data_IF_815436568731
#
_entry.id   IF_815436568731
#
_cell.length_a   1.000
_cell.length_b   1.000
_cell.length_c   1.000
_cell.angle_alpha   90.00
_cell.angle_beta   90.00
_cell.angle_gamma   90.00
#
_symmetry.space_group_name_H-M   'P 1'
#
loop_
_entity.id
_entity.type
_entity.pdbx_description
1 polymer ?
#
# COMPACT_ATOMS: atom_id res chain seq x y z
N UNK A 1 -22.07 -0.85 10.76
CA UNK A 1 -20.70 -1.13 9.69
C UNK A 1 -19.80 -1.34 11.05
N UNK A 2 -19.21 -2.62 10.76
CA UNK A 2 -17.73 -2.21 11.72
C UNK A 2 -16.83 -0.96 11.62
N UNK A 3 -16.14 -0.28 12.84
CA UNK A 3 -15.38 0.08 13.21
C UNK A 3 -13.63 -0.61 12.40
N UNK A 4 -13.91 -0.66 10.99
CA UNK A 4 -13.07 -1.82 10.51
C UNK A 4 -11.62 -0.22 10.43
N UNK A 5 -10.12 -0.41 11.05
CA UNK A 5 -9.39 0.42 11.09
C UNK A 5 -8.44 -0.53 9.78
N UNK A 6 -7.79 0.37 8.78
CA UNK A 6 -6.88 0.18 7.92
C UNK A 6 -5.42 0.82 8.07
N UNK A 7 -4.17 -0.09 7.41
CA UNK A 7 -2.98 -0.29 7.53
C UNK A 7 -2.67 -0.04 6.49
N UNK A 8 -1.85 0.54 5.42
CA UNK A 8 -1.18 -0.32 4.55
C UNK A 8 0.43 -0.29 4.31
N UNK A 9 0.84 -1.18 4.20
CA UNK A 9 2.83 -1.23 4.10
C UNK A 9 3.17 -0.70 2.72
N UNK A 10 3.94 0.48 2.73
CA UNK A 10 4.52 1.07 1.35
C UNK A 10 5.78 0.63 1.50
N UNK A 11 6.54 0.08 0.34
CA UNK A 11 7.71 -0.41 0.21
C UNK A 11 8.40 -0.40 -0.85
N UNK A 12 9.57 -0.90 -1.04
CA UNK A 12 9.66 -2.08 -2.24
C UNK A 12 10.32 -3.22 -2.41
N UNK A 13 10.21 -3.80 -3.47
CA UNK A 13 10.70 -4.94 -3.64
C UNK A 13 12.21 -5.47 -3.29
N UNK A 14 12.58 -6.62 -2.03
CA UNK A 14 13.37 -7.30 -1.57
C UNK A 14 13.91 -6.43 -0.40
N UNK A 15 13.40 -5.28 0.16
CA UNK A 15 12.95 -4.59 1.60
C UNK A 15 12.42 -5.30 2.80
N UNK A 16 12.50 -6.77 2.63
CA UNK A 16 12.20 -7.54 3.65
C UNK A 16 11.00 -7.38 4.44
N UNK A 17 9.56 -6.51 3.75
CA UNK A 17 8.53 -6.17 3.94
C UNK A 17 7.64 -7.68 4.02
N UNK A 18 8.27 -8.31 3.37
CA UNK A 18 7.13 -9.71 3.87
C UNK A 18 7.33 -9.98 5.25
N UNK A 19 8.46 -10.43 6.08
CA UNK A 19 8.62 -10.15 7.37
C UNK A 19 7.85 -9.20 8.29
N UNK A 20 8.34 -8.07 8.35
CA UNK A 20 7.19 -6.96 8.53
C UNK A 20 5.32 -7.49 8.51
N UNK A 21 5.08 -7.24 7.61
CA UNK A 21 3.50 -7.96 7.23
C UNK A 21 3.54 -9.19 8.31
N UNK A 22 4.27 -10.11 8.70
CA UNK A 22 4.12 -11.57 9.32
C UNK A 22 4.10 -10.56 11.09
N UNK A 23 4.93 -9.86 10.78
CA UNK A 23 4.87 -9.34 12.53
C UNK A 23 3.06 -8.16 12.94
N UNK A 24 2.87 -7.51 11.76
CA UNK A 24 2.25 -7.01 11.51
C UNK A 24 0.47 -8.01 12.14
N UNK A 25 0.49 -8.94 11.32
CA UNK A 25 -0.47 -9.87 11.17
C UNK A 25 -0.22 -11.01 12.73
N UNK A 26 0.69 -11.06 12.99
CA UNK A 26 0.75 -11.67 14.57
C UNK A 26 -0.05 -11.12 16.01
N UNK A 27 -0.47 -9.73 15.76
CA UNK A 27 -1.61 -8.47 16.45
C UNK A 27 -2.73 -9.40 16.27
N UNK A 28 -3.23 -9.89 16.97
CA UNK A 28 -4.35 -10.02 17.34
C UNK A 28 -5.46 -9.33 16.56
N UNK A 29 -6.36 -10.15 15.81
CA UNK A 29 -7.21 -8.99 14.57
C UNK A 29 -6.88 -8.47 13.41
N UNK A 30 -5.67 -8.09 13.44
CA UNK A 30 -5.36 -7.90 12.03
C UNK A 30 -5.16 -8.89 10.91
N UNK A 31 -4.79 -8.51 9.88
CA UNK A 31 -5.32 -8.94 8.33
C UNK A 31 -4.73 -8.24 7.39
N UNK A 32 -3.57 -7.86 7.19
CA UNK A 32 -3.06 -7.60 5.52
C UNK A 32 -2.71 -8.13 4.89
N UNK A 33 -3.33 -8.35 3.68
CA UNK A 33 -2.98 -9.15 2.48
C UNK A 33 -1.39 -8.60 2.26
N UNK A 34 -0.92 -9.45 0.98
CA UNK A 34 0.53 -9.71 0.68
C UNK A 34 0.01 -8.52 -0.50
N UNK A 35 0.87 -8.53 -1.40
CA UNK A 35 0.84 -7.83 -2.86
C UNK A 35 -0.10 -8.24 -3.80
N UNK A 36 -0.53 -7.42 -4.31
CA UNK A 36 -1.99 -7.33 -5.38
C UNK A 36 -1.86 -6.64 -6.89
N UNK A 37 -0.84 -6.58 -7.32
CA UNK A 37 -0.29 -6.08 -8.29
C UNK A 37 -0.52 -4.44 -8.66
N UNK A 38 -1.18 -3.64 -7.53
CA UNK A 38 -1.25 -2.41 -7.45
C UNK A 38 -2.76 -2.02 -8.02
N UNK A 39 -3.43 -3.26 -7.61
CA UNK A 39 -4.89 -3.09 -7.65
C UNK A 39 -5.36 -1.78 -7.43
N UNK A 40 -5.31 -1.25 -6.27
CA UNK A 40 -6.16 0.42 -5.58
C UNK A 40 -5.57 1.38 -6.99
N UNK A 41 -4.40 1.03 -7.56
CA UNK A 41 -3.76 2.14 -8.43
C UNK A 41 -5.09 2.44 -9.94
N UNK A 42 -5.48 1.40 -9.98
CA UNK A 42 -6.66 1.41 -11.05
C UNK A 42 -7.77 1.97 -10.79
N UNK A 43 -8.24 1.85 -9.63
CA UNK A 43 -9.14 2.45 -8.97
C UNK A 43 -9.50 3.51 -9.15
N UNK A 44 -8.16 4.27 -8.27
CA UNK A 44 -7.47 5.71 -8.54
C UNK A 44 -8.34 6.19 -10.04
N UNK A 45 -6.92 5.30 -10.93
CA UNK A 45 -7.44 5.92 -12.16
C UNK A 45 -8.15 6.06 -12.92
N UNK A 46 -9.61 5.12 -12.62
CA UNK A 46 -11.03 5.58 -12.81
C UNK A 46 -11.99 6.43 -12.07
N UNK A 47 -11.39 6.54 -10.89
CA UNK A 47 -11.82 7.80 -10.11
C UNK A 47 -11.62 9.47 -10.55
N UNK A 48 -9.84 8.88 -10.88
CA UNK A 48 -9.46 10.26 -11.04
C UNK A 48 -9.82 10.75 -12.56
N UNK A 49 -10.08 9.70 -13.52
CA UNK A 49 -10.33 10.31 -14.45
C UNK A 49 -12.30 10.75 -14.60
N UNK A 50 -12.63 10.79 -14.23
CA UNK A 50 -14.54 10.50 -13.76
C UNK A 50 -14.22 12.13 -13.60
N UNK A 51 -13.37 12.24 -12.31
CA UNK A 51 -13.31 13.64 -11.27
C UNK A 51 -12.43 14.66 -12.64
N UNK A 52 -11.44 14.34 -13.46
CA UNK A 52 -11.13 15.28 -14.09
C UNK A 52 -11.25 15.84 -15.19
N UNK A 53 -12.22 14.68 -15.67
CA UNK A 53 -13.64 15.06 -17.04
C UNK A 53 -14.66 16.03 -16.67
N UNK A 54 -15.42 15.65 -15.14
CA UNK A 54 -16.19 16.64 -14.91
C UNK A 54 -15.60 17.95 -14.33
N UNK A 55 -14.14 18.30 -13.77
CA UNK A 55 -14.06 19.11 -13.76
C UNK A 55 -13.87 19.86 -14.79
N UNK A 56 -13.25 19.15 -16.03
CA UNK A 56 -12.97 20.29 -17.33
C UNK A 56 -13.90 20.46 -18.28
N UNK A 57 -15.37 20.14 -18.15
CA UNK A 57 -16.31 19.72 -19.03
C UNK A 57 -17.63 20.97 -18.27
N UNK A 58 -17.64 22.08 -19.67
CA UNK A 58 -18.31 22.77 -19.08
C UNK A 58 -20.01 22.26 -18.84
N UNK A 59 -20.75 22.17 -17.64
CA UNK A 59 -21.59 21.51 -17.31
C UNK A 59 -23.03 22.00 -18.41
N UNK A 60 -23.02 23.04 -18.44
CA UNK A 60 -24.22 23.60 -19.41
C UNK A 60 -24.33 22.80 -20.84
N UNK A 61 -23.01 22.36 -20.96
CA UNK A 61 -22.51 21.57 -22.37
C UNK A 61 -22.55 19.90 -22.04
N UNK A 62 -22.21 19.59 -21.18
CA UNK A 62 -22.23 18.05 -20.25
C UNK A 62 -24.08 17.91 -20.20
N UNK A 63 -24.74 18.81 -20.32
CA UNK A 63 -25.93 18.42 -19.97
C UNK A 63 -26.97 18.37 -21.40
N UNK A 64 -26.26 18.65 -22.44
CA UNK A 64 -27.16 18.09 -23.56
C UNK A 64 -26.38 16.41 -24.16
N UNK A 65 -27.94 16.12 -24.64
CA UNK A 65 -27.72 14.68 -24.97
C UNK A 65 -26.50 13.82 -26.67
N UNK A 66 -26.82 15.43 -27.04
CA UNK A 66 -25.59 15.32 -28.39
C UNK A 66 -24.27 15.77 -27.98
N UNK A 67 -23.75 16.07 -26.78
CA UNK A 67 -22.34 16.77 -26.41
C UNK A 67 -21.72 15.15 -26.13
N UNK A 68 -20.44 14.91 -26.50
CA UNK A 68 -19.72 13.58 -26.89
C UNK A 68 -19.39 13.37 -24.87
N UNK A 69 -19.34 13.87 -23.53
CA UNK A 69 -19.61 14.00 -22.36
C UNK A 69 -20.65 14.13 -21.76
N UNK A 70 -21.72 13.72 -22.56
CA UNK A 70 -23.19 13.92 -21.76
C UNK A 70 -23.00 13.30 -20.60
N UNK A 71 -23.35 13.78 -19.55
CA UNK A 71 -23.57 13.33 -17.93
C UNK A 71 -22.48 13.16 -17.70
N UNK A 72 -21.59 13.83 -17.60
CA UNK A 72 -19.84 13.69 -17.09
C UNK A 72 -20.11 14.65 -16.26
N UNK A 73 -20.79 15.55 -15.84
CA UNK A 73 -21.08 16.71 -14.89
C UNK A 73 -22.14 15.84 -13.35
N UNK A 74 -22.75 15.00 -13.51
CA UNK A 74 -23.13 14.14 -12.62
C UNK A 74 -22.60 13.41 -12.06
N UNK A 75 -21.04 12.86 -12.48
CA UNK A 75 -19.95 11.70 -12.06
C UNK A 75 -20.33 11.77 -10.29
N UNK A 76 -20.85 11.23 -9.85
CA UNK A 76 -20.97 11.00 -8.35
C UNK A 76 -19.71 10.12 -7.52
N UNK A 77 -19.00 11.37 -7.16
CA UNK A 77 -17.50 11.55 -6.25
C UNK A 77 -17.44 10.84 -4.88
N UNK A 78 -18.69 10.84 -4.42
CA UNK A 78 -19.10 10.38 -3.05
C UNK A 78 -19.47 8.85 -2.82
N UNK A 79 -20.14 8.86 -4.03
CA UNK A 79 -20.99 7.27 -4.08
C UNK A 79 -19.49 6.38 -4.75
N UNK A 80 -18.78 6.90 -5.50
CA UNK A 80 -17.79 6.13 -6.51
C UNK A 80 -16.51 5.84 -5.17
N UNK A 81 -16.28 7.19 -4.28
CA UNK A 81 -15.31 6.49 -2.97
C UNK A 81 -15.99 5.09 -2.27
N UNK A 82 -17.77 5.50 -1.80
CA UNK A 82 -18.03 4.42 -1.17
C UNK A 82 -17.81 3.20 -2.15
N UNK A 83 -18.51 3.07 -3.08
CA UNK A 83 -18.34 1.89 -3.72
C UNK A 83 -16.89 0.90 -3.83
N UNK A 84 -15.86 2.21 -4.62
CA UNK A 84 -14.65 1.59 -4.34
C UNK A 84 -13.93 0.71 -2.83
N UNK A 85 -14.30 1.89 -1.69
CA UNK A 85 -14.28 0.99 -0.59
C UNK A 85 -15.02 -0.24 -0.15
N UNK A 86 -16.20 -0.42 -0.70
CA UNK A 86 -16.66 -1.21 -0.71
C UNK A 86 -16.22 -2.86 -1.85
N UNK A 87 -15.67 -2.25 -2.51
CA UNK A 87 -15.16 -3.75 -3.45
C UNK A 87 -13.55 -3.64 -3.27
N UNK A 88 -13.09 -2.95 -2.86
CA UNK A 88 -11.55 -3.07 -1.87
C UNK A 88 -11.78 -4.15 -0.87
N UNK A 89 -13.11 -3.99 0.12
CA UNK A 89 -13.11 -4.32 1.64
C UNK A 89 -13.62 -6.20 1.50
N UNK A 90 -14.33 -6.31 -0.43
CA UNK A 90 -15.12 -7.86 -0.66
C UNK A 90 -13.62 -8.20 -0.97
N UNK A 91 -12.92 -7.90 -1.98
CA UNK A 91 -12.20 -8.16 -3.20
C UNK A 91 -10.33 -8.51 -2.39
N UNK A 92 -9.86 -7.49 -2.30
CA UNK A 92 -8.54 -7.36 -1.90
C UNK A 92 -8.21 -8.09 -0.68
N UNK A 93 -9.12 -6.77 0.39
CA UNK A 93 -8.99 -7.07 1.82
C UNK A 93 -9.56 -7.93 2.05
N UNK A 94 -10.93 -8.76 2.04
CA UNK A 94 -10.99 -9.74 2.55
C UNK A 94 -10.98 -9.50 4.04
N UNK A 95 -11.36 -9.17 4.85
CA UNK A 95 -11.27 -8.88 6.20
C UNK A 95 -12.27 -10.02 7.03
N UNK A 96 -12.35 -11.01 7.89
CA UNK A 96 -12.82 -12.10 8.59
C UNK A 96 -13.02 -11.21 9.66
N UNK A 97 -14.43 -11.97 9.69
CA UNK A 97 -15.61 -11.55 11.49
C UNK A 97 -14.84 -11.03 12.74
N UNK A 98 -13.63 -11.57 12.75
CA UNK A 98 -13.10 -11.14 14.08
C UNK A 98 -12.23 -10.13 13.54
N UNK A 99 -11.98 -9.71 12.36
CA UNK A 99 -11.00 -8.67 12.01
C UNK A 99 -10.88 -7.17 12.34
N UNK A 100 -10.27 -6.78 13.60
CA UNK A 100 -10.43 -5.10 13.38
C UNK A 100 -9.33 -4.22 12.62
N UNK A 101 -8.34 -4.71 12.08
CA UNK A 101 -7.42 -4.23 11.31
C UNK A 101 -7.28 -4.76 10.10
N UNK A 102 -7.11 -4.22 8.44
CA UNK A 102 -7.26 -4.58 7.65
C UNK A 102 -6.52 -3.75 6.54
N UNK A 103 -5.63 -4.35 5.68
CA UNK A 103 -4.99 -3.64 4.63
C UNK A 103 -4.55 -4.48 3.61
N UNK A 104 -3.13 -3.89 3.14
CA UNK A 104 -2.06 -4.81 2.55
C UNK A 104 -0.84 -4.39 2.54
N UNK A 105 -0.10 -4.96 2.13
CA UNK A 105 1.71 -4.61 1.84
C UNK A 105 1.60 -4.90 0.06
N UNK A 106 2.43 -3.50 -0.35
CA UNK A 106 2.62 -3.42 -1.72
C UNK A 106 4.13 -2.81 -2.32
N UNK A 107 4.74 -3.05 -3.12
CA UNK A 107 5.79 -2.60 -3.45
C UNK A 107 5.59 -1.70 -4.66
N UNK A 108 4.94 -1.43 -5.13
CA UNK A 108 4.76 -0.35 -6.34
C UNK A 108 4.22 1.29 -6.12
N UNK A 109 5.08 1.73 -5.69
CA UNK A 109 4.72 2.89 -4.64
C UNK A 109 5.63 3.91 -5.94
N UNK A 110 6.15 3.54 -6.86
CA UNK A 110 6.78 4.91 -7.83
C UNK A 110 6.14 5.15 -8.79
N UNK A 111 4.96 5.84 -8.65
CA UNK A 111 4.06 6.67 -9.59
C UNK A 111 4.33 8.03 -9.22
N UNK A 112 4.35 9.04 -10.25
CA UNK A 112 4.50 10.49 -9.93
C UNK A 112 3.63 11.22 -9.23
N UNK A 113 2.25 10.85 -9.54
CA UNK A 113 1.51 11.25 -8.49
C UNK A 113 1.13 10.55 -7.37
N UNK A 114 2.14 10.00 -7.02
CA UNK A 114 1.92 9.29 -5.25
C UNK A 114 1.64 10.20 -4.78
N UNK A 115 1.67 11.26 -4.31
CA UNK A 115 0.94 12.08 -3.19
C UNK A 115 -0.43 12.55 -3.82
N UNK A 116 -1.15 12.33 -4.47
CA UNK A 116 -2.47 12.22 -5.01
C UNK A 116 -2.87 10.78 -4.70
N UNK A 117 -2.18 9.83 -4.86
CA UNK A 117 -2.90 8.68 -4.85
C UNK A 117 -2.58 8.07 -3.35
N UNK A 118 -1.67 8.41 -2.69
CA UNK A 118 -2.24 8.62 -1.06
C UNK A 118 -3.24 9.51 -0.36
N UNK A 119 -3.36 10.24 -0.73
CA UNK A 119 -4.74 11.50 -0.74
C UNK A 119 -6.29 10.61 -0.94
N UNK A 120 -6.16 9.75 -2.17
CA UNK A 120 -7.32 9.09 -2.62
C UNK A 120 -7.86 8.18 -2.07
N UNK A 121 -6.60 7.18 -1.37
CA UNK A 121 -6.67 6.55 -0.42
C UNK A 121 -7.04 6.67 1.13
N UNK A 122 -6.50 7.78 1.16
CA UNK A 122 -6.72 8.56 3.05
C UNK A 122 -8.99 9.16 2.54
N UNK A 123 -9.52 9.16 1.06
CA UNK A 123 -10.38 9.32 1.13
C UNK A 123 -11.48 8.50 1.15
N UNK A 124 -11.11 6.87 0.54
CA UNK A 124 -11.41 6.10 0.17
C UNK A 124 -11.25 4.99 1.83
N UNK A 125 -10.63 5.46 2.28
CA UNK A 125 -10.33 4.73 3.82
C UNK A 125 -9.94 5.43 4.58
N UNK A 126 -11.16 6.39 5.18
CA UNK A 126 -10.70 7.78 6.10
C UNK A 126 -10.20 7.40 7.46
N UNK A 127 -9.26 7.59 7.84
CA UNK A 127 -7.92 7.62 8.90
C UNK A 127 -7.03 6.47 8.95
N UNK A 128 -7.03 5.97 7.83
CA UNK A 128 -6.03 4.65 7.57
C UNK A 128 -4.40 5.14 7.65
N UNK A 129 -4.00 4.33 7.73
CA UNK A 129 -2.50 4.52 8.45
C UNK A 129 -1.42 3.82 7.06
N UNK A 130 0.25 5.08 6.90
CA UNK A 130 1.06 3.92 6.16
C UNK A 130 2.39 3.62 6.91
N UNK A 131 2.81 2.35 6.94
CA UNK A 131 4.02 2.20 7.84
C UNK A 131 4.92 1.95 6.39
N UNK A 132 5.78 2.62 7.02
CA UNK A 132 6.73 3.20 5.44
C UNK A 132 8.05 1.89 5.87
N UNK A 133 8.37 1.18 5.17
CA UNK A 133 9.29 0.05 5.59
C UNK A 133 10.83 0.46 4.31
N UNK A 134 11.74 0.33 4.96
CA UNK A 134 13.07 0.72 3.92
C UNK A 134 13.96 -0.39 4.13
N UNK A 135 14.99 -0.38 3.55
CA UNK A 135 16.28 -1.45 3.70
C UNK A 135 17.29 -0.67 3.14
N UNK A 136 18.52 -1.27 3.67
CA UNK A 136 19.81 -1.18 2.83
C UNK A 136 19.53 -0.86 1.56
N UNK A 137 19.53 0.01 0.82
CA UNK A 137 19.63 -0.42 -0.88
C UNK A 137 20.79 -0.78 -1.25
N UNK A 138 21.94 -0.61 -1.28
CA UNK A 138 22.70 -1.77 -2.11
C UNK A 138 22.60 -3.41 -1.60
N UNK A 139 22.29 -3.86 -0.31
CA UNK A 139 21.60 -4.89 -0.72
C UNK A 139 20.65 -5.21 -1.25
N UNK A 140 19.41 -4.23 -0.87
CA UNK A 140 18.30 -4.69 -1.97
C UNK A 140 18.59 -4.58 -3.44
N UNK A 141 19.53 -3.46 -4.08
CA UNK A 141 19.97 -3.85 -5.45
C UNK A 141 20.91 -4.73 -6.10
N UNK A 142 21.28 -5.60 -4.69
CA UNK A 142 22.57 -7.19 -5.31
C UNK A 142 21.06 -8.41 -5.24
N UNK A 143 19.96 -7.94 -4.88
CA UNK A 143 19.59 -9.03 -4.75
C UNK A 143 18.45 -9.54 -6.30
N UNK A 144 18.33 -11.08 -6.27
CA UNK A 144 17.93 -11.44 -7.69
C UNK A 144 17.53 -10.30 -8.60
N UNK A 145 16.13 -9.90 -7.71
CA UNK A 145 15.03 -9.31 -7.87
C UNK A 145 15.21 -8.01 -8.73
N UNK A 146 16.42 -7.62 -8.47
CA UNK A 146 17.48 -6.36 -8.76
C UNK A 146 18.12 -6.56 -9.92
N UNK A 147 19.29 -7.41 -9.87
CA UNK A 147 20.31 -7.42 -10.79
C UNK A 147 20.32 -7.49 -12.20
N UNK A 148 18.86 -8.09 -12.58
CA UNK A 148 18.47 -7.79 -13.88
C UNK A 148 18.11 -6.51 -14.38
N UNK A 149 18.07 -5.61 -13.60
CA UNK A 149 17.41 -3.93 -14.37
C UNK A 149 18.91 -3.05 -14.34
N UNK A 150 18.68 -1.93 -15.70
CA UNK A 150 19.59 -1.49 -15.63
C UNK A 150 19.69 -0.49 -14.26
N UNK A 151 20.96 -0.10 -13.99
CA UNK A 151 21.17 0.71 -12.73
C UNK A 151 20.27 0.17 -11.70
N UNK A 152 20.41 -1.05 -10.67
CA UNK A 152 19.25 -0.98 -9.86
C UNK A 152 19.81 -0.53 -8.54
N UNK A 153 20.88 0.24 -8.58
CA UNK A 153 20.82 0.86 -6.92
C UNK A 153 20.41 2.30 -7.19
N UNK A 154 20.43 2.66 -8.36
CA UNK A 154 19.69 4.08 -8.50
C UNK A 154 18.19 4.08 -9.02
N UNK A 155 17.89 2.66 -9.12
CA UNK A 155 16.04 2.99 -9.62
C UNK A 155 15.65 2.10 -7.96
N UNK A 156 15.98 1.80 -7.41
CA UNK A 156 15.48 1.63 -6.01
C UNK A 156 15.33 2.74 -5.26
N UNK A 157 16.95 3.58 -5.48
CA UNK A 157 17.10 5.05 -4.60
C UNK A 157 16.18 5.84 -4.96
N UNK A 158 15.29 6.03 -6.54
CA UNK A 158 14.58 7.10 -6.67
C UNK A 158 13.08 6.37 -6.53
N UNK A 159 13.19 5.37 -6.01
CA UNK A 159 11.87 5.01 -6.28
C UNK A 159 11.55 4.84 -4.12
N UNK A 160 12.53 4.57 -3.39
CA UNK A 160 12.74 4.79 -2.06
C UNK A 160 12.95 6.85 -1.95
N UNK A 161 13.20 7.81 -2.45
CA UNK A 161 13.53 9.07 -2.82
C UNK A 161 12.07 9.55 -2.68
N UNK A 162 11.31 9.24 -3.50
CA UNK A 162 9.58 9.53 -3.87
C UNK A 162 9.09 9.11 -2.79
N UNK A 163 8.71 7.83 -1.93
CA UNK A 163 8.13 7.13 -1.32
C UNK A 163 8.57 7.87 0.10
N UNK A 164 9.87 8.92 0.26
CA UNK A 164 9.58 9.38 1.71
C UNK A 164 9.31 10.55 1.54
N UNK A 165 9.45 11.35 0.05
CA UNK A 165 8.80 12.93 0.02
C UNK A 165 7.53 12.62 0.12
N UNK A 166 6.75 11.90 -0.47
CA UNK A 166 5.39 11.73 -0.66
C UNK A 166 4.62 11.64 0.90
N UNK A 167 5.23 10.97 1.46
CA UNK A 167 5.17 10.36 3.28
C UNK A 167 5.71 11.54 3.84
N UNK A 168 6.30 12.58 3.24
CA UNK A 168 6.42 13.92 4.54
C UNK A 168 4.60 14.53 4.33
N UNK A 169 3.86 14.63 3.47
CA UNK A 169 2.43 15.33 3.31
C UNK A 169 1.41 13.91 4.33
N UNK A 170 1.94 12.70 4.51
CA UNK A 170 0.81 12.25 5.49
C UNK A 170 0.87 12.51 6.89
N UNK A 171 2.13 13.40 7.32
CA UNK A 171 2.01 13.50 9.19
C UNK A 171 2.23 12.77 9.83
N UNK A 172 1.24 12.59 10.86
CA UNK A 172 1.15 11.39 11.89
C UNK A 172 0.38 10.37 11.25
N UNK A 173 -0.16 10.53 10.17
CA UNK A 173 -0.34 9.24 9.39
C UNK A 173 0.44 8.04 9.14
N UNK A 174 1.65 8.21 8.84
CA UNK A 174 2.89 7.50 8.23
C UNK A 174 3.36 7.29 9.51
N UNK A 175 3.98 5.83 9.94
CA UNK A 175 5.59 5.50 10.53
C UNK A 175 6.44 5.14 9.38
N UNK A 176 7.59 5.27 10.15
CA UNK A 176 8.44 4.69 9.48
C UNK A 176 9.59 3.74 10.12
N UNK A 177 9.93 2.55 9.25
CA UNK A 177 10.52 1.87 10.03
C UNK A 177 11.82 1.47 9.31
N UNK A 178 13.06 0.77 9.61
CA UNK A 178 14.26 0.33 8.41
C UNK A 178 13.95 -1.44 8.64
N UNK A 179 14.23 -2.29 7.91
CA UNK A 179 14.78 -3.52 8.03
C UNK A 179 15.73 -3.90 9.32
N UNK A 180 16.93 -3.37 8.55
CA UNK A 180 17.77 -4.13 9.30
C UNK A 180 18.31 -3.33 10.75
N UNK A 181 17.04 -2.78 11.09
CA UNK A 181 17.14 -2.08 12.19
C UNK A 181 16.31 -3.15 13.28
N UNK A 182 14.86 -3.33 12.79
CA UNK A 182 14.45 -4.13 13.39
C UNK A 182 14.45 -5.51 13.30
N UNK A 183 15.77 -6.06 12.52
CA UNK A 183 16.08 -7.20 12.32
C UNK A 183 17.44 -7.23 13.39
N UNK A 184 18.13 -6.51 13.71
CA UNK A 184 19.07 -6.42 14.56
C UNK A 184 18.73 -6.00 16.11
N UNK A 185 17.61 -5.33 16.27
CA UNK A 185 16.99 -5.28 17.59
C UNK A 185 15.41 -5.31 17.38
N UNK A 186 14.95 -6.14 17.72
CA UNK A 186 13.28 -6.05 17.33
C UNK A 186 13.10 -5.06 18.28
N UNK A 187 13.41 -4.49 19.39
CA UNK A 187 12.48 -3.22 20.51
C UNK A 187 12.74 -2.29 19.60
N UNK A 188 13.23 -1.58 18.51
CA UNK A 188 12.73 -0.40 17.81
C UNK A 188 11.76 -0.49 17.25
N UNK A 189 10.55 -1.88 17.26
CA UNK A 189 9.86 -1.81 16.63
C UNK A 189 8.15 -1.15 17.90
N UNK A 190 8.90 -1.13 19.01
CA UNK A 190 8.17 -0.39 20.71
C UNK A 190 7.43 1.03 19.63
N UNK A 191 8.61 1.61 19.01
CA UNK A 191 7.51 2.51 18.23
C UNK A 191 6.66 2.71 17.69
N UNK A 192 6.69 1.51 16.40
CA UNK A 192 5.56 1.42 15.78
C UNK A 192 4.62 0.86 16.69
N UNK A 193 4.52 0.22 17.43
CA UNK A 193 3.57 -0.76 17.98
C UNK A 193 2.63 0.47 18.86
N UNK A 194 2.85 1.54 19.65
CA UNK A 194 2.96 2.84 20.09
C UNK A 194 1.98 3.31 19.41
N UNK A 195 2.54 3.90 18.27
CA UNK A 195 2.02 4.71 17.57
C UNK A 195 0.85 4.11 16.30
N UNK A 196 0.88 2.97 16.43
CA UNK A 196 -0.55 1.75 15.94
C UNK A 196 -1.42 1.52 16.98
N UNK A 197 -1.50 1.70 18.48
CA UNK A 197 -2.35 1.80 19.68
C UNK A 197 -2.55 0.46 20.03
N UNK A 198 -1.11 -0.91 19.69
CA UNK A 198 -1.24 -1.64 19.88
C UNK A 198 -0.06 -2.31 20.77
N UNK A 199 -0.17 -3.84 21.77
CA UNK A 199 0.69 -4.04 22.63
C UNK A 199 1.73 -4.54 21.88
N UNK A 200 3.45 -4.00 21.90
CA UNK A 200 4.41 -4.82 21.78
C UNK A 200 4.60 -6.29 22.66
N UNK A 201 4.28 -7.47 22.01
CA UNK A 201 4.93 -8.61 22.45
C UNK A 201 5.86 -9.23 22.00
N UNK A 202 6.79 -9.30 22.77
CA UNK A 202 8.24 -9.65 22.50
C UNK A 202 8.53 -11.00 21.83
N UNK A 203 7.80 -12.29 22.77
CA UNK A 203 7.53 -13.52 22.37
C UNK A 203 7.27 -13.81 21.43
N UNK A 204 6.05 -12.79 20.92
CA UNK A 204 5.37 -13.44 19.67
C UNK A 204 6.43 -12.83 18.44
N UNK A 205 7.21 -11.72 18.52
CA UNK A 205 7.80 -11.03 17.48
C UNK A 205 8.95 -12.07 17.63
N UNK A 206 9.76 -12.75 18.17
CA UNK A 206 10.96 -13.74 18.13
C UNK A 206 10.60 -14.21 17.39
N UNK A 207 9.05 -15.11 17.66
CA UNK A 207 8.79 -16.54 16.86
C UNK A 207 8.36 -16.59 15.59
N UNK A 208 7.94 -15.13 15.39
CA UNK A 208 7.79 -14.41 13.45
C UNK A 208 9.27 -14.23 12.78
N UNK A 209 10.37 -13.67 13.55
CA UNK A 209 11.72 -13.89 13.50
C UNK A 209 12.44 -14.60 13.31
N UNK A 210 11.95 -15.83 14.03
CA UNK A 210 12.83 -17.30 14.03
C UNK A 210 11.90 -17.92 12.94
N UNK A 211 10.72 -17.90 12.00
CA UNK A 211 10.18 -18.51 10.68
C UNK A 211 10.82 -17.60 9.62
N UNK A 212 11.35 -18.43 8.70
CA UNK A 212 11.74 -18.15 7.58
C UNK A 212 10.39 -17.50 6.42
N UNK A 213 10.90 -16.11 6.31
CA UNK A 213 10.15 -15.51 5.21
C UNK A 213 10.77 -15.15 4.16
N UNK A 214 9.96 -15.72 3.05
CA UNK A 214 10.48 -15.39 1.80
C UNK A 214 10.91 -17.13 1.20
N UNK A 215 10.45 -17.74 0.98
CA UNK A 215 10.78 -19.23 0.17
C UNK A 215 11.49 -18.57 -1.29
N UNK A 216 12.85 -18.86 -1.50
CA UNK A 216 13.52 -19.02 -2.80
C UNK A 216 12.71 -19.29 -3.78
N UNK A 217 12.48 -18.55 -4.81
CA UNK A 217 11.06 -18.63 -5.85
C UNK A 217 12.18 -20.52 -6.17
N UNK A 218 11.25 -21.31 -6.52
CA UNK A 218 11.56 -22.64 -7.50
C UNK A 218 11.48 -22.32 -8.60
N UNK A 219 12.06 -21.91 -9.40
CA UNK A 219 11.99 -22.12 -11.14
C UNK A 219 11.32 -22.80 -11.54
N UNK A 220 9.66 -22.60 -11.73
CA UNK A 220 8.43 -23.20 -12.66
C UNK A 220 9.12 -22.67 -13.92
N UNK A 221 10.02 -23.77 -14.38
CA UNK A 221 9.55 -24.14 -15.95
C UNK A 221 8.51 -23.91 -16.34
N UNK A 222 7.87 -23.21 -17.49
CA UNK A 222 6.79 -23.24 -17.56
C UNK A 222 5.95 -22.00 -16.85
N UNK A 223 6.36 -20.91 -17.61
CA UNK A 223 5.09 -19.61 -17.63
C UNK A 223 5.61 -19.08 -18.93
N UNK A 224 3.84 -19.54 -19.58
CA UNK A 224 3.46 -19.96 -20.92
C UNK A 224 3.14 -17.75 -21.01
N UNK A 225 4.05 -17.56 -21.99
CA UNK A 225 3.59 -16.46 -23.15
C UNK A 225 2.01 -16.37 -22.92
N UNK A 226 1.17 -15.38 -22.28
CA UNK A 226 0.28 -14.03 -22.88
C UNK A 226 0.15 -12.93 -22.71
#
# INVERSE_FOLDING_TARGET
>A
MRDLKHVFVMTYGRSGSTLLMGILNSIPGWLLRGENRHAMRHLYDFHHSGMAEKARVDPDRASQPTHPWFGIDGYPEVASLQHIRALAEATLLRPAPDTRVSGYKEIRWYDQDLPDYLAFLQQVFPGCRFVLNTRNLADVAASNYWTHKDDPLGQVQRIEERMLSAAEGLGDAVHRVHYDDYVADPEVLRGLFSWLGEVYDQNRIHEVLATPHSRPAKHRAGDLSL
#
